data_IF_048693775288
#
_entry.id   IF_048693775288
#
_cell.length_a   1.000
_cell.length_b   1.000
_cell.length_c   1.000
_cell.angle_alpha   90.00
_cell.angle_beta   90.00
_cell.angle_gamma   90.00
#
_symmetry.space_group_name_H-M   'P 1'
#
loop_
_entity.id
_entity.type
_entity.pdbx_description
1 polymer ?
#
# COMPACT_ATOMS: atom_id res chain seq x y z
N UNK A 1 -37.74 14.79 -34.83
CA UNK A 1 -38.43 15.61 -33.38
C UNK A 1 -37.36 15.22 -32.33
N UNK A 2 -37.30 14.24 -31.87
CA UNK A 2 -36.45 13.75 -30.88
C UNK A 2 -35.63 13.54 -30.72
N UNK A 3 -34.29 14.49 -31.95
CA UNK A 3 -33.22 14.90 -32.05
C UNK A 3 -32.52 15.75 -31.06
N UNK A 4 -33.92 17.14 -31.24
CA UNK A 4 -33.82 18.39 -30.71
C UNK A 4 -34.36 18.37 -29.47
N UNK A 5 -35.10 17.13 -28.68
CA UNK A 5 -35.49 17.38 -27.36
C UNK A 5 -34.37 16.73 -26.59
N UNK A 6 -33.48 15.56 -26.98
CA UNK A 6 -32.55 14.87 -26.51
C UNK A 6 -31.20 16.27 -26.46
N UNK A 7 -30.76 16.87 -27.77
CA UNK A 7 -29.49 17.84 -27.69
C UNK A 7 -30.16 18.80 -26.51
N UNK A 8 -31.23 19.60 -26.25
CA UNK A 8 -31.97 20.30 -25.27
C UNK A 8 -31.54 19.94 -24.09
N UNK A 9 -31.97 19.19 -23.84
CA UNK A 9 -31.65 17.88 -22.76
C UNK A 9 -30.39 17.46 -22.13
N UNK A 10 -29.65 17.14 -23.16
CA UNK A 10 -28.15 17.24 -23.22
C UNK A 10 -27.20 18.85 -22.54
N UNK A 11 -27.71 19.86 -23.32
CA UNK A 11 -27.67 21.15 -23.33
C UNK A 11 -27.37 21.63 -21.90
N UNK A 12 -28.55 21.16 -21.42
CA UNK A 12 -29.40 21.69 -19.99
C UNK A 12 -28.77 21.05 -19.04
N UNK A 13 -28.27 19.70 -19.04
CA UNK A 13 -27.43 18.90 -18.20
C UNK A 13 -26.04 19.31 -17.94
N UNK A 14 -25.58 19.57 -19.24
CA UNK A 14 -23.36 19.85 -19.16
C UNK A 14 -23.63 21.95 -18.52
N UNK A 15 -25.31 22.64 -19.24
CA UNK A 15 -24.76 23.62 -18.37
C UNK A 15 -24.66 23.84 -17.12
N UNK A 16 -26.37 23.24 -16.04
CA UNK A 16 -26.61 22.82 -14.91
C UNK A 16 -25.00 22.33 -14.31
N UNK A 17 -24.35 21.35 -14.72
CA UNK A 17 -23.05 20.50 -14.06
C UNK A 17 -22.18 21.51 -14.24
N UNK A 18 -21.91 22.87 -14.72
CA UNK A 18 -21.35 23.68 -15.24
C UNK A 18 -21.47 24.45 -13.66
N UNK A 19 -22.84 25.34 -13.71
CA UNK A 19 -22.94 26.73 -12.57
C UNK A 19 -22.56 25.67 -11.45
N UNK A 20 -23.09 24.04 -11.29
CA UNK A 20 -22.55 23.64 -10.14
C UNK A 20 -20.77 23.51 -9.50
N UNK A 21 -20.19 23.45 -10.54
CA UNK A 21 -18.86 23.41 -10.83
C UNK A 21 -18.39 24.79 -10.67
N UNK A 22 -18.33 25.80 -11.10
CA UNK A 22 -18.41 27.26 -10.76
C UNK A 22 -19.03 27.52 -9.49
N UNK A 23 -19.96 27.33 -9.08
CA UNK A 23 -20.43 27.46 -7.66
C UNK A 23 -19.71 27.01 -6.50
N UNK A 24 -19.38 25.81 -6.69
CA UNK A 24 -18.50 24.96 -5.63
C UNK A 24 -17.20 25.24 -5.91
N UNK A 25 -16.27 25.77 -6.58
CA UNK A 25 -14.79 26.68 -6.95
C UNK A 25 -15.16 28.05 -6.00
N UNK A 26 -15.65 28.74 -6.25
CA UNK A 26 -16.19 30.16 -5.88
C UNK A 26 -16.61 29.92 -4.27
N UNK A 27 -17.25 29.06 -3.57
CA UNK A 27 -17.93 28.98 -2.48
C UNK A 27 -16.71 28.57 -1.82
N UNK A 28 -15.77 27.33 -2.10
CA UNK A 28 -15.35 26.56 -1.61
C UNK A 28 -14.07 26.33 -2.09
N UNK A 29 -13.59 27.30 -2.02
CA UNK A 29 -11.60 27.71 -2.82
C UNK A 29 -11.19 26.61 -2.52
N UNK A 30 -11.18 26.59 -1.33
CA UNK A 30 -10.33 25.62 -0.65
C UNK A 30 -10.79 24.19 -0.81
N UNK A 31 -10.95 23.18 -1.89
CA UNK A 31 -10.85 21.85 -1.19
C UNK A 31 -9.88 21.33 -0.40
N UNK A 32 -9.87 21.47 1.38
CA UNK A 32 -8.97 21.36 1.75
C UNK A 32 -7.86 20.68 1.76
N UNK A 33 -6.38 21.52 1.63
CA UNK A 33 -5.34 20.45 1.24
C UNK A 33 -5.42 19.10 2.60
N UNK A 34 -5.69 18.08 1.64
CA UNK A 34 -5.96 16.79 2.82
C UNK A 34 -5.13 17.34 3.92
N UNK A 35 -5.96 17.66 5.37
CA UNK A 35 -5.23 17.41 6.83
C UNK A 35 -4.39 16.13 6.66
N UNK A 36 -3.41 16.37 6.42
CA UNK A 36 -2.11 15.09 6.67
C UNK A 36 -2.38 14.84 8.20
N UNK A 37 -3.37 13.82 8.50
CA UNK A 37 -4.08 13.32 9.64
C UNK A 37 -2.78 12.58 9.48
N UNK A 38 -1.54 12.68 10.56
CA UNK A 38 -0.36 12.12 11.31
C UNK A 38 -0.75 10.81 11.16
N UNK A 39 -0.44 9.86 10.18
CA UNK A 39 -0.90 8.40 10.42
C UNK A 39 0.01 7.60 11.28
N UNK A 40 -0.57 7.21 12.81
CA UNK A 40 0.33 6.52 13.03
C UNK A 40 -0.36 4.98 13.31
N UNK A 41 0.63 4.12 13.02
CA UNK A 41 0.66 2.76 13.20
C UNK A 41 0.35 2.44 14.68
N UNK A 42 -0.36 1.18 14.67
CA UNK A 42 -0.86 0.69 15.96
C UNK A 42 0.86 0.60 16.70
N UNK A 43 0.04 0.19 18.01
CA UNK A 43 1.69 -0.55 18.53
C UNK A 43 1.82 -1.88 18.72
N UNK A 44 0.50 -2.71 18.05
CA UNK A 44 0.86 -4.05 17.74
C UNK A 44 -0.30 -4.55 16.84
N UNK A 45 -0.06 -5.28 16.15
CA UNK A 45 -0.90 -5.84 14.77
C UNK A 45 -1.01 -7.89 15.51
N UNK A 46 -2.01 -8.30 15.59
CA UNK A 46 -2.07 -9.11 16.34
C UNK A 46 -1.73 -10.46 14.90
N UNK A 47 -0.70 -11.37 14.97
CA UNK A 47 -0.10 -12.48 14.36
C UNK A 47 -0.10 -13.82 15.15
N UNK A 48 -1.48 -14.21 15.04
CA UNK A 48 -1.38 -15.72 15.35
C UNK A 48 -0.54 -15.96 16.62
N UNK A 49 0.55 -17.30 15.78
CA UNK A 49 1.01 -17.75 16.80
C UNK A 49 2.27 -17.05 17.08
N UNK A 50 2.37 -15.92 16.67
CA UNK A 50 3.43 -14.92 16.98
C UNK A 50 3.58 -13.79 18.28
N UNK A 51 4.59 -14.06 19.32
CA UNK A 51 4.66 -13.14 20.08
C UNK A 51 5.07 -11.98 19.99
N UNK A 52 4.22 -10.82 20.47
CA UNK A 52 5.12 -9.65 19.87
C UNK A 52 6.39 -9.72 21.25
N UNK A 53 7.50 -8.77 20.77
CA UNK A 53 8.59 -8.62 21.45
C UNK A 53 9.13 -7.07 21.32
N UNK A 54 9.58 -6.66 22.67
CA UNK A 54 9.60 -4.81 22.72
C UNK A 54 10.86 -5.07 21.53
N UNK A 55 10.41 -4.05 20.83
CA UNK A 55 11.05 -3.54 19.69
C UNK A 55 12.39 -2.75 19.66
N UNK A 56 13.18 -3.02 19.53
CA UNK A 56 14.60 -2.17 19.93
C UNK A 56 13.98 -0.48 18.63
N UNK A 57 14.15 0.70 19.07
CA UNK A 57 13.56 1.31 18.29
C UNK A 57 14.26 1.54 17.00
N UNK A 58 14.47 1.60 15.65
CA UNK A 58 15.08 1.34 14.08
C UNK A 58 15.31 2.66 14.61
N UNK A 59 17.08 2.89 14.26
CA UNK A 59 17.78 4.07 13.65
C UNK A 59 17.35 4.65 12.55
N UNK A 60 16.07 5.48 12.07
CA UNK A 60 15.61 5.88 11.45
C UNK A 60 15.93 6.30 10.65
N UNK A 61 16.73 5.35 9.31
CA UNK A 61 17.62 4.91 8.29
C UNK A 61 16.33 6.04 6.98
N UNK A 62 16.39 7.26 7.42
CA UNK A 62 15.69 8.31 6.35
C UNK A 62 16.48 9.08 5.84
N UNK A 63 17.49 8.94 5.26
CA UNK A 63 17.13 10.48 3.83
C UNK A 63 15.88 10.81 3.93
N UNK A 64 15.80 12.00 4.15
CA UNK A 64 14.57 12.99 3.56
C UNK A 64 13.83 12.00 2.39
N UNK A 65 13.03 11.21 2.79
CA UNK A 65 11.93 10.56 1.84
C UNK A 65 10.56 11.48 1.90
N UNK A 66 10.47 11.97 0.96
CA UNK A 66 8.69 13.64 0.94
C UNK A 66 7.55 12.84 0.82
N UNK A 67 8.03 11.14 0.70
CA UNK A 67 7.02 10.74 -0.12
C UNK A 67 6.31 9.76 0.98
N UNK A 68 7.46 9.75 2.23
CA UNK A 68 7.07 8.71 3.83
C UNK A 68 6.46 9.79 4.52
N UNK A 69 4.63 8.75 4.70
CA UNK A 69 3.76 9.73 6.17
C UNK A 69 4.56 9.04 6.93
N UNK A 70 4.68 7.83 7.51
CA UNK A 70 5.05 7.00 8.81
C UNK A 70 5.85 5.90 8.46
N UNK A 71 6.15 5.35 9.50
CA UNK A 71 6.96 4.04 9.28
C UNK A 71 7.13 3.57 11.25
N UNK A 72 7.61 1.72 10.60
CA UNK A 72 6.71 1.53 11.97
C UNK A 72 7.89 -0.13 11.99
N UNK A 73 8.15 -0.37 12.85
CA UNK A 73 9.14 -1.74 13.01
C UNK A 73 8.49 -2.46 13.97
N UNK A 74 8.19 -3.60 13.60
CA UNK A 74 7.62 -4.49 14.75
C UNK A 74 8.57 -5.58 14.92
N UNK A 75 8.64 -6.73 16.21
CA UNK A 75 9.58 -7.57 16.21
C UNK A 75 8.27 -8.85 17.15
N UNK A 76 8.32 -9.79 16.45
CA UNK A 76 7.98 -11.14 17.04
C UNK A 76 8.91 -12.31 16.96
N UNK A 77 8.35 -13.01 18.17
CA UNK A 77 9.02 -14.36 18.52
C UNK A 77 8.41 -15.22 18.48
N UNK A 78 8.62 -16.63 17.50
CA UNK A 78 7.91 -18.38 18.15
C UNK A 78 9.26 -19.15 17.73
N UNK A 79 9.22 -19.51 19.46
CA UNK A 79 10.10 -20.37 19.39
C UNK A 79 11.37 -20.47 19.21
N UNK A 80 11.59 -19.43 19.47
CA UNK A 80 13.08 -18.39 19.57
C UNK A 80 13.27 -18.14 18.37
N UNK A 81 13.05 -18.62 17.21
CA UNK A 81 12.98 -17.64 15.68
C UNK A 81 12.45 -16.09 15.91
N UNK A 82 12.89 -15.22 15.53
CA UNK A 82 12.61 -13.84 15.25
C UNK A 82 12.16 -13.52 14.08
N UNK A 83 10.91 -12.84 14.44
CA UNK A 83 10.52 -12.24 13.05
C UNK A 83 10.32 -10.76 12.80
N UNK A 84 11.28 -10.13 11.83
CA UNK A 84 11.51 -8.84 12.14
C UNK A 84 10.33 -8.06 10.82
N UNK A 85 9.49 -7.37 10.69
CA UNK A 85 8.59 -6.54 10.10
C UNK A 85 8.82 -4.86 10.04
N UNK A 86 9.28 -4.46 9.00
CA UNK A 86 9.26 -2.96 8.90
C UNK A 86 8.37 -2.67 7.72
N UNK A 87 7.28 -1.50 8.12
CA UNK A 87 6.23 -0.91 7.64
C UNK A 87 6.48 0.56 7.04
N UNK A 88 6.40 0.97 5.91
CA UNK A 88 6.60 2.60 5.47
C UNK A 88 5.33 2.68 4.69
N UNK A 89 4.40 3.59 5.40
CA UNK A 89 2.96 4.14 5.12
C UNK A 89 3.75 4.78 3.30
N UNK A 90 3.87 5.27 2.23
CA UNK A 90 4.00 5.77 1.59
C UNK A 90 3.07 6.55 0.66
N UNK A 91 3.23 7.83 0.79
CA UNK A 91 2.35 8.46 -0.72
C UNK A 91 2.90 8.80 -1.79
N UNK A 92 2.24 9.08 -3.01
CA UNK A 92 2.50 9.54 -4.14
C UNK A 92 3.86 8.44 -4.78
N UNK A 93 3.51 7.32 -4.61
CA UNK A 93 4.55 6.15 -4.94
C UNK A 93 4.12 6.11 -6.14
N UNK A 94 4.50 7.00 -7.60
CA UNK A 94 4.24 6.78 -8.83
C UNK A 94 4.97 5.60 -9.69
N UNK A 95 6.23 5.19 -9.34
CA UNK A 95 6.82 4.03 -9.73
C UNK A 95 7.38 3.11 -8.52
N UNK A 96 5.54 2.48 -7.99
CA UNK A 96 5.79 1.65 -7.15
C UNK A 96 6.59 -0.19 -7.04
N UNK A 97 7.51 -0.19 -7.58
CA UNK A 97 8.69 -1.15 -8.06
C UNK A 97 9.53 -1.53 -6.71
N UNK A 98 8.88 -2.62 -5.70
CA UNK A 98 9.31 -3.06 -4.50
C UNK A 98 10.96 -3.36 -4.70
N UNK A 99 11.24 -3.85 -5.42
CA UNK A 99 12.53 -4.69 -5.86
C UNK A 99 13.62 -3.53 -5.90
N UNK A 100 13.43 -2.43 -6.47
CA UNK A 100 14.35 -0.89 -6.71
C UNK A 100 14.37 -0.42 -5.31
N UNK A 101 12.93 -0.22 -4.90
CA UNK A 101 12.78 0.10 -3.20
C UNK A 101 13.62 -0.47 -1.89
N UNK A 102 13.73 -1.52 -2.06
CA UNK A 102 14.40 -2.72 -1.18
C UNK A 102 15.77 -1.97 -1.26
N UNK A 103 16.26 -2.29 -2.66
CA UNK A 103 17.68 -1.84 -3.25
C UNK A 103 18.43 -0.56 -2.63
N UNK A 104 17.23 0.63 -2.58
CA UNK A 104 17.57 2.05 -2.30
C UNK A 104 17.57 2.33 -0.91
N UNK A 105 16.21 1.69 -0.53
CA UNK A 105 16.48 1.64 1.20
C UNK A 105 17.50 0.76 2.16
N UNK A 106 17.32 -0.35 1.86
CA UNK A 106 17.82 -1.45 2.51
C UNK A 106 19.25 -1.64 2.11
N UNK A 107 19.92 -1.76 0.66
CA UNK A 107 21.07 -1.82 0.12
C UNK A 107 20.24 -3.82 -0.37
N UNK A 108 19.68 -4.27 -0.24
CA UNK A 108 19.56 -5.67 -1.00
C UNK A 108 19.66 -5.65 -2.55
N UNK A 109 20.86 -6.60 -2.92
CA UNK A 109 20.76 -6.52 -4.00
C UNK A 109 20.93 -8.11 -4.59
N UNK A 110 19.98 -9.23 -3.69
CA UNK A 110 20.05 -10.53 -4.24
C UNK A 110 19.07 -10.68 -5.32
N UNK A 111 19.18 -11.76 -5.79
CA UNK A 111 17.82 -11.60 -6.45
C UNK A 111 16.92 -12.27 -5.62
N UNK A 112 15.61 -11.94 -6.45
CA UNK A 112 13.97 -11.87 -5.74
C UNK A 112 13.18 -13.04 -6.36
N UNK A 113 12.70 -14.15 -5.99
CA UNK A 113 11.96 -15.06 -6.42
C UNK A 113 10.14 -14.07 -6.04
N UNK A 114 10.08 -13.78 -7.50
CA UNK A 114 8.60 -13.38 -7.39
C UNK A 114 7.32 -14.49 -7.04
N UNK A 115 6.35 -14.48 -6.31
CA UNK A 115 5.28 -15.33 -6.23
C UNK A 115 3.99 -14.63 -5.98
N UNK A 116 2.94 -14.99 -6.18
CA UNK A 116 1.68 -14.52 -5.91
C UNK A 116 0.82 -15.66 -5.32
N UNK A 117 -0.15 -15.48 -4.14
CA UNK A 117 -1.33 -15.83 -3.36
C UNK A 117 -3.03 -15.25 -3.81
N UNK A 118 -3.66 -16.49 -4.21
CA UNK A 118 -5.10 -15.71 -4.74
C UNK A 118 -5.32 -15.47 -3.26
N UNK A 119 -6.26 -13.70 -3.53
CA UNK A 119 -6.74 -13.26 -2.60
C UNK A 119 -5.45 -12.21 -1.49
N UNK A 120 -4.10 -12.58 -2.04
CA UNK A 120 -3.10 -11.36 -1.29
C UNK A 120 -2.65 -10.91 -2.24
N UNK A 121 -1.97 -11.43 -3.03
CA UNK A 121 -1.78 -10.75 -4.41
C UNK A 121 -0.22 -11.09 -4.80
N UNK A 122 0.69 -10.26 -5.18
CA UNK A 122 2.44 -10.37 -5.38
C UNK A 122 3.16 -10.02 -4.29
N UNK A 123 4.05 -10.71 -4.19
CA UNK A 123 5.13 -10.56 -3.08
C UNK A 123 6.76 -10.91 -3.86
N UNK A 124 7.54 -10.21 -3.65
CA UNK A 124 9.40 -10.95 -3.43
C UNK A 124 9.55 -11.34 -2.48
N UNK A 125 10.22 -13.00 -2.72
CA UNK A 125 11.33 -13.86 -1.63
C UNK A 125 12.37 -13.76 -1.94
N UNK A 126 13.52 -13.45 -0.95
CA UNK A 126 14.72 -13.51 -1.34
C UNK A 126 15.83 -13.71 0.22
N UNK A 127 17.33 -13.73 -0.19
CA UNK A 127 18.21 -14.12 0.79
C UNK A 127 19.31 -13.02 0.52
N UNK A 128 19.29 -12.30 1.81
CA UNK A 128 20.69 -10.93 2.05
C UNK A 128 21.05 -11.36 3.37
N UNK A 129 22.40 -11.81 3.55
CA UNK A 129 23.15 -11.59 4.71
C UNK A 129 22.31 -12.59 6.00
N UNK A 130 22.50 -13.22 5.16
CA UNK A 130 22.10 -15.09 5.83
C UNK A 130 20.20 -14.84 6.48
N UNK A 131 19.71 -13.65 6.24
CA UNK A 131 18.14 -13.76 6.29
C UNK A 131 17.02 -14.00 5.13
N UNK A 132 16.23 -14.80 5.47
CA UNK A 132 14.89 -14.67 4.29
C UNK A 132 14.35 -13.72 4.84
N UNK A 133 13.81 -12.94 3.86
CA UNK A 133 12.43 -11.96 3.13
C UNK A 133 11.71 -11.81 2.45
N UNK A 134 10.67 -10.93 2.84
CA UNK A 134 8.95 -11.43 2.02
C UNK A 134 8.98 -9.79 1.67
N UNK A 135 9.26 -9.27 0.35
CA UNK A 135 8.54 -8.15 0.52
C UNK A 135 7.95 -7.28 -0.24
N UNK A 136 6.62 -6.36 -0.65
CA UNK A 136 5.29 -5.85 -0.95
C UNK A 136 5.09 -4.38 -0.81
N UNK A 137 4.14 -4.21 -1.53
CA UNK A 137 3.07 -3.34 -1.60
C UNK A 137 1.95 -3.35 -0.80
N UNK A 138 0.95 -3.09 -0.25
CA UNK A 138 -0.15 -3.23 0.17
C UNK A 138 -0.92 -2.50 -0.53
N UNK A 139 -1.91 -2.43 -1.44
CA UNK A 139 -3.08 -1.50 -1.54
C UNK A 139 -3.81 -1.27 -1.47
N UNK A 140 -4.32 0.45 -1.48
CA UNK A 140 -5.58 0.57 -0.69
C UNK A 140 -6.50 -0.09 -1.23
N UNK A 141 -6.60 -0.59 -2.59
CA UNK A 141 -7.63 -1.42 -3.19
C UNK A 141 -7.47 -2.69 -3.93
N UNK A 142 -7.88 -4.10 -4.29
CA UNK A 142 -7.26 -5.54 -5.19
C UNK A 142 -6.43 -5.77 -4.10
N UNK A 143 -5.58 -6.47 -4.84
CA UNK A 143 -4.46 -7.59 -3.56
C UNK A 143 -3.02 -6.26 -3.71
N UNK A 144 -2.20 -7.04 -3.18
CA UNK A 144 0.04 -6.62 -2.85
C UNK A 144 0.15 -6.58 -4.16
N UNK A 145 1.01 -5.72 -4.20
CA UNK A 145 1.96 -5.38 -5.66
C UNK A 145 3.52 -5.67 -5.54
N UNK A 146 4.04 -6.17 -6.27
CA UNK A 146 5.82 -6.04 -6.32
C UNK A 146 6.24 -5.36 -7.35
N UNK A 147 5.78 -5.18 -8.45
CA UNK A 147 6.36 -4.35 -9.61
C UNK A 147 5.60 -3.39 -9.85
N UNK A 148 6.01 -2.36 -10.37
CA UNK A 148 5.93 -1.49 -11.33
C UNK A 148 3.73 -1.57 -12.09
N UNK A 149 4.45 -2.66 -12.77
CA UNK A 149 3.77 -2.95 -13.68
C UNK A 149 2.46 -3.77 -13.26
N UNK A 150 2.22 -4.78 -12.48
CA UNK A 150 1.43 -4.67 -11.03
C UNK A 150 0.79 -3.92 -10.47
N UNK A 151 1.26 -2.81 -10.05
CA UNK A 151 0.84 -1.99 -9.32
C UNK A 151 -0.13 -0.88 -10.24
N UNK A 152 0.70 -0.83 -11.46
CA UNK A 152 0.03 0.36 -12.54
C UNK A 152 -1.76 -0.67 -12.81
N UNK A 153 -1.52 -1.77 -12.80
CA UNK A 153 -2.27 -2.65 -13.20
C UNK A 153 -3.69 -2.78 -12.16
N UNK A 154 -3.48 -2.63 -10.83
CA UNK A 154 -4.14 -2.77 -9.77
C UNK A 154 -4.53 -1.79 -9.80
N UNK A 155 -3.98 -0.74 -9.67
CA UNK A 155 -4.81 0.82 -9.43
C UNK A 155 -5.86 0.84 -11.11
N UNK A 156 -5.14 0.98 -12.57
CA UNK A 156 -6.40 1.05 -13.25
C UNK A 156 -7.65 0.05 -13.21
N UNK A 157 -7.43 -1.35 -12.61
CA UNK A 157 -8.31 -2.06 -12.32
C UNK A 157 -9.37 -1.89 -11.29
N UNK A 158 -8.57 -1.44 -10.09
CA UNK A 158 -9.73 -1.25 -8.81
C UNK A 158 -10.30 0.01 -8.54
N UNK A 159 -9.36 0.84 -9.37
CA UNK A 159 -9.92 2.34 -8.86
C UNK A 159 -10.70 3.22 -9.85
N UNK A 160 -10.52 2.72 -11.08
CA UNK A 160 -11.62 2.93 -11.98
C UNK A 160 -13.03 2.28 -11.92
N UNK A 161 -13.75 2.55 -11.18
CA UNK A 161 -14.99 2.21 -11.09
C UNK A 161 -16.17 3.09 -11.27
N UNK A 162 -17.30 2.73 -11.14
CA UNK A 162 -18.74 3.99 -11.44
C UNK A 162 -19.33 3.91 -10.11
N UNK A 163 -18.87 3.04 -9.20
CA UNK A 163 -18.88 3.17 -7.24
C UNK A 163 -18.33 4.63 -7.30
N UNK A 164 -17.37 5.28 -7.73
CA UNK A 164 -16.16 5.98 -7.01
C UNK A 164 -16.40 7.63 -7.71
N UNK A 165 -17.33 7.17 -8.84
CA UNK A 165 -17.64 8.85 -10.13
C UNK A 165 -17.88 9.74 -8.53
N UNK A 166 -18.67 9.64 -8.02
CA UNK A 166 -19.23 10.65 -6.88
C UNK A 166 -18.24 10.88 -5.63
N UNK A 167 -17.81 10.36 -5.61
CA UNK A 167 -16.89 10.78 -4.67
C UNK A 167 -15.28 11.81 -5.19
N UNK A 168 -14.85 11.23 -6.41
CA UNK A 168 -14.01 11.86 -7.38
C UNK A 168 -14.65 13.01 -7.52
N UNK A 169 -15.86 13.29 -8.46
CA UNK A 169 -16.05 14.44 -8.40
C UNK A 169 -16.60 15.30 -7.21
N UNK A 170 -16.61 14.86 -6.40
CA UNK A 170 -16.95 15.80 -5.08
C UNK A 170 -15.72 16.09 -4.43
N UNK A 171 -14.04 15.73 -5.07
CA UNK A 171 -13.07 16.10 -4.62
C UNK A 171 -13.19 14.79 -3.05
N UNK A 172 -13.22 13.84 -2.38
CA UNK A 172 -13.27 13.54 -1.65
C UNK A 172 -12.03 11.93 -1.73
N UNK A 173 -12.15 11.67 -3.18
CA UNK A 173 -11.56 10.42 -3.55
C UNK A 173 -10.00 11.01 -4.47
N UNK A 174 -9.05 10.62 -4.52
CA UNK A 174 -8.16 10.56 -5.66
C UNK A 174 -8.61 9.89 -6.94
N UNK A 175 -8.76 10.35 -8.21
CA UNK A 175 -9.05 9.30 -9.36
C UNK A 175 -7.98 7.80 -8.98
N UNK A 176 -6.74 8.00 -8.66
CA UNK A 176 -5.56 6.67 -8.71
C UNK A 176 -5.06 6.94 -7.43
N UNK A 177 -5.05 6.04 -6.70
CA UNK A 177 -4.72 5.79 -5.10
C UNK A 177 -2.99 5.65 -5.10
N UNK A 178 -2.37 6.36 -5.08
CA UNK A 178 -0.50 5.68 -5.03
C UNK A 178 -0.43 6.32 -3.72
N UNK A 179 -0.88 5.34 -2.77
CA UNK A 179 -0.53 5.01 -1.49
C UNK A 179 -0.16 3.43 -1.76
N UNK A 180 1.24 3.37 -0.61
CA UNK A 180 1.54 2.09 -0.64
C UNK A 180 1.85 2.03 0.88
N UNK A 181 1.06 0.84 1.61
CA UNK A 181 1.78 0.13 2.58
C UNK A 181 3.01 -0.48 2.59
N UNK A 182 3.63 -0.40 2.32
CA UNK A 182 5.33 -1.28 2.25
C UNK A 182 5.52 -2.00 3.32
N UNK A 183 5.26 -3.29 3.14
CA UNK A 183 5.79 -4.11 3.88
C UNK A 183 6.99 -5.03 3.90
N UNK A 184 8.03 -5.66 4.72
CA UNK A 184 8.83 -6.31 4.92
C UNK A 184 9.41 -7.25 5.54
N UNK A 185 9.19 -8.05 5.52
CA UNK A 185 8.90 -8.64 6.81
C UNK A 185 10.68 -10.17 6.73
N UNK A 186 11.59 -10.47 7.61
CA UNK A 186 12.67 -11.26 7.37
C UNK A 186 12.87 -11.88 8.96
N UNK A 187 13.50 -13.24 8.44
CA UNK A 187 13.43 -13.54 9.64
C UNK A 187 15.19 -14.59 9.20
N UNK A 188 16.08 -14.77 10.30
CA UNK A 188 17.13 -15.54 10.32
C UNK A 188 17.25 -16.90 9.46
N UNK A 189 18.20 -17.04 9.01
CA UNK A 189 17.96 -19.25 8.13
C UNK A 189 18.22 -19.77 9.00
N UNK A 190 18.95 -19.60 10.37
CA UNK A 190 19.79 -20.78 11.60
C UNK A 190 19.61 -21.50 11.03
N UNK A 191 20.91 -22.71 9.57
CA UNK A 191 20.86 -23.47 9.01
C UNK A 191 19.37 -24.14 8.32
N UNK A 192 18.66 -23.09 8.39
CA UNK A 192 17.28 -23.80 7.57
C UNK A 192 17.54 -23.46 5.52
N UNK A 193 16.56 -24.14 5.08
CA UNK A 193 17.22 -23.72 3.43
C UNK A 193 15.90 -22.56 3.29
N UNK A 194 16.39 -21.95 2.09
CA UNK A 194 15.77 -20.74 1.69
C UNK A 194 14.00 -21.05 2.16
N UNK A 195 13.74 -21.99 0.86
CA UNK A 195 12.30 -22.24 0.85
C UNK A 195 11.51 -22.59 2.05
N UNK A 196 12.14 -22.79 2.76
CA UNK A 196 11.83 -23.50 4.45
C UNK A 196 10.85 -22.49 5.36
N UNK A 197 12.17 -21.35 5.28
CA UNK A 197 12.31 -19.85 5.82
C UNK A 197 10.80 -19.31 5.19
N UNK A 198 11.03 -19.17 3.37
CA UNK A 198 9.87 -18.42 2.86
C UNK A 198 8.52 -19.37 3.24
N UNK A 199 8.58 -20.52 3.72
CA UNK A 199 7.01 -20.82 3.95
C UNK A 199 6.60 -20.41 5.50
N UNK A 200 7.32 -19.91 5.92
CA UNK A 200 7.49 -19.15 7.15
C UNK A 200 6.97 -17.78 7.12
N UNK A 201 7.71 -17.49 6.49
CA UNK A 201 7.19 -15.58 6.44
C UNK A 201 6.02 -15.72 5.21
N UNK A 202 5.76 -16.54 4.32
CA UNK A 202 4.06 -16.36 3.81
C UNK A 202 3.43 -17.27 4.81
N UNK A 203 3.22 -17.57 5.83
CA UNK A 203 2.43 -17.95 6.68
C UNK A 203 2.20 -16.57 7.25
N UNK A 204 3.18 -15.83 7.74
CA UNK A 204 3.40 -14.84 8.74
C UNK A 204 2.44 -13.76 7.63
N UNK A 205 2.55 -13.47 6.67
CA UNK A 205 2.75 -12.34 6.10
C UNK A 205 1.15 -12.49 5.07
N UNK A 206 0.53 -13.91 5.20
CA UNK A 206 -0.96 -13.60 4.63
C UNK A 206 -1.91 -13.31 5.78
N UNK A 207 -1.74 -13.74 7.37
CA UNK A 207 -2.42 -13.30 8.31
C UNK A 207 -2.11 -11.85 8.65
N UNK A 208 -1.20 -11.29 8.88
CA UNK A 208 -0.81 -9.89 8.11
C UNK A 208 -1.50 -9.07 7.05
N UNK A 209 -0.96 -9.33 6.09
CA UNK A 209 -2.13 -8.91 4.78
C UNK A 209 -3.82 -9.32 5.34
N UNK A 210 -3.87 -10.26 5.54
CA UNK A 210 -5.53 -10.15 6.41
C UNK A 210 -6.22 -9.15 7.44
N UNK A 211 -5.07 -8.92 8.12
CA UNK A 211 -5.45 -7.82 8.99
C UNK A 211 -5.28 -6.62 8.53
N UNK A 212 -4.25 -6.26 7.63
CA UNK A 212 -4.27 -4.81 6.73
C UNK A 212 -5.16 -4.37 6.27
N UNK A 213 -5.16 -5.32 4.57
CA UNK A 213 -6.37 -5.02 3.85
C UNK A 213 -7.38 -4.67 4.14
N UNK A 214 -8.29 -4.74 5.23
CA UNK A 214 -9.50 -3.71 5.57
C UNK A 214 -9.25 -2.36 5.93
N UNK A 215 -8.18 -2.87 6.88
CA UNK A 215 -7.40 -1.33 7.00
C UNK A 215 -6.65 -0.60 7.39
N UNK A 216 -6.44 -0.51 5.79
CA UNK A 216 -5.64 0.70 5.00
C UNK A 216 -6.30 1.83 5.37
N UNK A 217 -5.11 2.66 6.06
CA UNK A 217 -5.77 3.91 6.31
C UNK A 217 -6.25 4.89 5.07
N UNK A 218 -7.28 5.48 5.58
CA UNK A 218 -7.89 6.54 4.98
C UNK A 218 -7.27 7.96 4.88
N UNK A 219 -8.01 8.42 3.38
CA UNK A 219 -6.94 9.92 3.47
C UNK A 219 -7.75 10.48 4.55
#
# INVERSE_FOLDING_TARGET
MYWKEIRIKFLALIFGAGILVLGKSIFFPNPDKPKINTFVFPQEVPLGEWQPSVAAPVKSLTKENPNLLAQKYYRYVKNDLPLDIEMHYLQDFYHADIGVYIQRNLGITSPTVMRQQKGAGYYGLGVDKQKAYLSTCINPRGGSTFTHAQFRDNRFSQDISFNRIMPILLGQEALLDKRCLWVHLSIPLQNSSPEEAYQVLEKAWFSWYQWWQPRFPKP
#
